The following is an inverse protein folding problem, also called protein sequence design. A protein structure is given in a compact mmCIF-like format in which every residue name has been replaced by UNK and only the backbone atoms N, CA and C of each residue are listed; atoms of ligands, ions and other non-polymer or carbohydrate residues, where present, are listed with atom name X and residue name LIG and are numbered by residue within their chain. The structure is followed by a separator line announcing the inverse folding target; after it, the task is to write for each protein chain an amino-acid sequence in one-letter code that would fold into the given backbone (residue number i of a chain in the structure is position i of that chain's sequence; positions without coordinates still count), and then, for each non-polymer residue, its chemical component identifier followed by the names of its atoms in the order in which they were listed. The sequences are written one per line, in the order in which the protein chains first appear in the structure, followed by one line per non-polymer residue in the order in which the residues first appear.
data_IF_286188984655
#
_entry.id   IF_286188984655
#
_cell.length_a   1.000
_cell.length_b   1.000
_cell.length_c   1.000
_cell.angle_alpha   90.00
_cell.angle_beta   90.00
_cell.angle_gamma   90.00
#
_symmetry.space_group_name_H-M   'P 1'
#
loop_
_entity.id
_entity.type
_entity.pdbx_description
1 polymer ?
#
# COMPACT_ATOMS: atom_id res chain seq x y z
N UNK A 1 -16.92 3.92 6.44
CA UNK A 1 -16.93 5.47 7.17
C UNK A 1 -15.33 5.43 7.89
N UNK A 2 -14.62 3.93 8.20
CA UNK A 2 -13.42 3.94 9.26
C UNK A 2 -12.38 4.49 7.89
N UNK A 3 -12.15 3.94 7.07
CA UNK A 3 -10.67 5.11 6.14
C UNK A 3 -10.62 6.19 6.16
N UNK A 4 -11.82 6.80 5.79
CA UNK A 4 -11.67 8.30 5.74
C UNK A 4 -11.77 9.32 7.05
N UNK A 5 -11.86 8.41 8.36
CA UNK A 5 -11.69 9.55 9.16
C UNK A 5 -10.16 9.36 9.54
N UNK A 6 -9.14 8.01 9.03
CA UNK A 6 -8.35 7.95 9.32
C UNK A 6 -7.27 9.32 8.43
N UNK A 7 -8.07 9.24 7.45
CA UNK A 7 -7.30 10.05 5.88
C UNK A 7 -7.72 11.31 6.51
N UNK A 8 -8.66 11.73 7.24
CA UNK A 8 -9.15 12.83 8.12
C UNK A 8 -7.98 13.84 9.11
N UNK A 9 -7.95 12.93 9.81
CA UNK A 9 -7.15 13.32 11.14
C UNK A 9 -5.41 13.25 10.53
N UNK A 10 -4.95 12.25 9.71
CA UNK A 10 -3.81 12.85 9.07
C UNK A 10 -3.08 13.73 8.73
N UNK A 11 -4.31 14.30 7.89
CA UNK A 11 -4.21 15.59 6.71
C UNK A 11 -4.71 17.11 7.09
N UNK A 12 -5.68 16.70 7.85
CA UNK A 12 -6.65 17.79 8.25
C UNK A 12 -6.43 18.20 9.73
N UNK A 13 -5.90 17.49 11.14
CA UNK A 13 -6.95 17.76 12.33
C UNK A 13 -5.30 18.58 12.55
N UNK A 14 -4.90 19.17 13.51
CA UNK A 14 -3.61 20.03 13.50
C UNK A 14 -3.05 18.67 14.55
N UNK A 15 -1.58 19.08 14.26
CA UNK A 15 -0.68 18.35 14.77
C UNK A 15 -0.30 18.19 16.04
N UNK A 16 -0.07 17.44 16.93
CA UNK A 16 -0.22 17.59 18.55
C UNK A 16 1.46 17.58 18.77
N UNK A 17 2.18 17.16 18.12
CA UNK A 17 4.03 17.20 18.08
C UNK A 17 4.05 17.77 16.64
N UNK A 18 5.15 18.66 16.98
CA UNK A 18 6.38 19.13 15.60
C UNK A 18 7.64 18.54 15.64
N UNK A 19 7.70 18.01 16.86
CA UNK A 19 9.61 17.63 16.72
C UNK A 19 9.38 16.46 15.50
N UNK A 20 10.52 16.86 14.65
CA UNK A 20 11.00 16.09 13.71
C UNK A 20 10.97 14.36 14.02
N UNK A 21 9.65 13.93 13.26
CA UNK A 21 9.92 12.16 13.23
C UNK A 21 11.26 11.31 12.42
N UNK A 22 12.03 11.07 13.22
CA UNK A 22 13.46 10.18 12.45
C UNK A 22 13.20 9.20 12.12
N UNK A 23 12.29 9.03 11.42
CA UNK A 23 12.18 7.68 10.82
C UNK A 23 13.36 6.84 10.33
N UNK A 24 13.78 5.88 11.06
CA UNK A 24 14.93 4.58 10.46
C UNK A 24 14.59 4.70 8.78
N UNK A 25 15.86 4.73 8.40
CA UNK A 25 15.68 4.61 6.74
C UNK A 25 15.17 3.12 6.29
N UNK A 26 15.56 2.01 7.03
CA UNK A 26 14.57 0.80 6.61
C UNK A 26 13.05 0.76 6.73
N UNK A 27 12.77 1.63 7.84
CA UNK A 27 11.18 1.74 7.56
C UNK A 27 10.81 2.73 6.67
N UNK A 28 11.40 4.03 5.74
CA UNK A 28 11.23 4.56 5.19
C UNK A 28 11.23 3.65 3.47
N UNK A 29 12.28 2.78 3.48
CA UNK A 29 12.47 1.66 2.33
C UNK A 29 11.27 0.95 2.25
N UNK A 30 10.44 0.48 3.30
CA UNK A 30 9.71 -0.19 3.26
C UNK A 30 8.72 -0.04 2.93
N UNK A 31 8.12 1.48 3.37
CA UNK A 31 6.97 1.92 3.29
C UNK A 31 6.84 2.42 1.42
N UNK A 32 8.16 2.91 1.12
CA UNK A 32 8.46 3.23 -0.40
C UNK A 32 8.24 2.08 -1.46
N UNK A 33 8.72 0.94 -0.97
CA UNK A 33 8.60 -0.28 -1.79
C UNK A 33 6.83 -0.59 -1.62
N UNK A 34 6.30 -0.49 -0.40
CA UNK A 34 5.03 -1.01 -0.17
C UNK A 34 3.85 0.30 -1.10
N UNK A 35 4.07 1.03 -1.30
CA UNK A 35 3.51 2.51 -2.01
C UNK A 35 3.71 1.95 -3.35
N UNK A 36 5.11 2.05 -3.81
CA UNK A 36 5.41 1.28 -5.53
C UNK A 36 4.71 0.63 -6.16
N UNK A 37 4.84 -0.71 -5.32
CA UNK A 37 3.45 -1.60 -5.25
C UNK A 37 2.27 -1.87 -5.51
N UNK A 38 1.39 -0.91 -4.52
CA UNK A 38 0.22 -0.71 -4.64
C UNK A 38 -0.05 0.24 -5.46
N UNK A 39 0.55 1.04 -5.98
CA UNK A 39 0.37 2.09 -7.46
C UNK A 39 0.61 1.02 -8.87
N UNK A 40 1.76 0.04 -8.93
CA UNK A 40 1.58 -0.50 -10.23
C UNK A 40 0.23 -1.51 -9.85
N UNK A 41 -0.07 -2.21 -9.12
CA UNK A 41 -0.90 -3.01 -9.18
C UNK A 41 -2.30 -2.16 -9.61
N UNK A 42 -2.39 -0.73 -9.34
CA UNK A 42 -3.56 -0.48 -9.38
C UNK A 42 -3.89 0.00 -11.12
N UNK A 43 -2.54 0.27 -11.76
CA UNK A 43 -2.21 0.95 -12.37
C UNK A 43 -2.33 -0.23 -13.57
N UNK A 44 -1.72 -1.14 -12.99
CA UNK A 44 -2.03 -2.45 -14.28
C UNK A 44 -3.03 -3.39 -13.84
N UNK A 45 -3.77 -3.57 -13.60
CA UNK A 45 -4.92 -4.48 -12.85
C UNK A 45 -4.64 -5.91 -13.50
N UNK A 46 -4.97 -5.59 -14.78
CA UNK A 46 -5.02 -7.01 -15.48
C UNK A 46 -3.91 -7.98 -15.87
N UNK A 47 -2.66 -7.10 -15.39
CA UNK A 47 -1.29 -8.61 -15.37
C UNK A 47 -1.65 -8.80 -13.86
N UNK A 48 -2.25 -8.34 -12.80
CA UNK A 48 -2.56 -9.09 -11.70
C UNK A 48 -3.43 -10.19 -11.77
N UNK A 49 -4.84 -9.90 -12.08
CA UNK A 49 -5.39 -10.47 -12.90
C UNK A 49 -5.14 -11.99 -13.19
N UNK A 50 -4.46 -11.87 -14.55
CA UNK A 50 -4.24 -12.51 -15.34
C UNK A 50 -2.85 -13.53 -14.48
N UNK A 51 -1.80 -13.60 -13.63
CA UNK A 51 -1.50 -14.13 -12.76
C UNK A 51 -2.00 -14.98 -11.61
N UNK A 52 -3.38 -14.31 -11.03
CA UNK A 52 -3.99 -14.84 -10.35
C UNK A 52 -4.75 -15.81 -11.17
N UNK A 53 -5.16 -15.93 -12.62
CA UNK A 53 -5.62 -16.76 -13.12
C UNK A 53 -5.07 -18.12 -13.43
N UNK A 54 -3.68 -17.70 -13.72
CA UNK A 54 -2.72 -19.02 -13.88
C UNK A 54 -2.72 -19.64 -12.45
N UNK A 55 -2.22 -18.89 -11.50
CA UNK A 55 -2.26 -19.73 -9.94
C UNK A 55 -3.37 -20.61 -9.74
N UNK A 56 -4.69 -20.15 -9.99
CA UNK A 56 -5.61 -21.22 -10.24
C UNK A 56 -5.90 -22.22 -10.49
N UNK A 57 -5.25 -21.82 -11.95
CA UNK A 57 -5.54 -22.60 -12.78
C UNK A 57 -4.19 -23.74 -12.67
N UNK A 58 -2.97 -23.65 -12.51
CA UNK A 58 -1.95 -24.29 -12.09
C UNK A 58 -2.44 -25.53 -10.69
N UNK A 59 -2.83 -24.77 -9.80
CA UNK A 59 -3.32 -25.53 -8.71
C UNK A 59 -4.65 -26.71 -8.81
N UNK A 60 -5.10 -25.83 -9.76
CA UNK A 60 -6.83 -27.09 -10.11
C UNK A 60 -6.20 -28.21 -11.10
N UNK A 61 -5.17 -28.12 -12.09
CA UNK A 61 -4.65 -29.09 -12.14
C UNK A 61 -3.08 -29.79 -11.87
N UNK A 62 -3.05 -29.42 -10.91
CA UNK A 62 -2.42 -30.44 -9.55
C UNK A 62 -3.32 -31.42 -8.57
#
# INVERSE_FOLDING_TARGET
FYYLRVVKVMYFDEPIQTEAIAAQGIAKAIFTVNGLFVLLAGIFPATLMALCLSAMSKTLLS
#
